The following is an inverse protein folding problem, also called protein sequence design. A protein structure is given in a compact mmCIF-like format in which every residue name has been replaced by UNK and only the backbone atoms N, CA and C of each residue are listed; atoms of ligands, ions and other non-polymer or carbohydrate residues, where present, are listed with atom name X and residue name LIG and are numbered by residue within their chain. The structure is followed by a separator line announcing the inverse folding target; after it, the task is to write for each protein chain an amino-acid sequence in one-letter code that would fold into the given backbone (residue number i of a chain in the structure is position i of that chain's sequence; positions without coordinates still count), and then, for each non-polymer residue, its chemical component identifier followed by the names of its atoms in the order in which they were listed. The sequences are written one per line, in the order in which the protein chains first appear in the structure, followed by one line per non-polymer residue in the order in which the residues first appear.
data_IF_896849470419
#
_entry.id   IF_896849470419
#
_cell.length_a   1.000
_cell.length_b   1.000
_cell.length_c   1.000
_cell.angle_alpha   90.00
_cell.angle_beta   90.00
_cell.angle_gamma   90.00
#
_symmetry.space_group_name_H-M   'P 1'
#
loop_
_entity.id
_entity.type
_entity.pdbx_description
1 polymer ?
#
# COMPACT_ATOMS: atom_id res chain seq x y z
N UNK A 1 12.40 1.65 -11.59
CA UNK A 1 10.80 2.15 -11.34
C UNK A 1 9.69 1.37 -10.64
N UNK A 2 8.77 1.94 -10.28
CA UNK A 2 7.85 1.54 -9.71
C UNK A 2 6.94 0.85 -10.30
N UNK A 3 6.73 -0.15 -10.06
CA UNK A 3 5.70 -1.30 -11.01
C UNK A 3 4.66 -1.81 -9.86
N UNK A 4 3.19 -1.88 -11.18
CA UNK A 4 2.44 -2.79 -10.51
C UNK A 4 2.28 -3.95 -9.88
N UNK A 5 3.36 -4.75 -10.13
CA UNK A 5 3.52 -5.98 -9.62
C UNK A 5 4.17 -5.63 -7.67
N UNK A 6 5.07 -4.49 -7.44
CA UNK A 6 5.71 -3.74 -6.54
C UNK A 6 4.35 -3.60 -5.86
N UNK A 7 3.16 -2.80 -6.41
CA UNK A 7 2.01 -2.62 -5.40
C UNK A 7 1.03 -3.43 -4.96
N UNK A 8 1.29 -4.67 -5.97
CA UNK A 8 0.50 -5.55 -5.57
C UNK A 8 1.25 -6.43 -4.11
N UNK A 9 2.28 -6.40 -4.30
CA UNK A 9 3.34 -7.03 -3.19
C UNK A 9 3.30 -6.12 -2.01
N UNK A 10 3.05 -4.79 -1.90
CA UNK A 10 2.67 -3.94 -0.68
C UNK A 10 1.13 -3.73 -0.36
N UNK A 11 0.62 -4.18 -1.00
CA UNK A 11 -1.33 -4.56 -1.48
C UNK A 11 -1.05 -6.25 -0.27
N UNK A 12 -0.32 -6.90 -0.59
CA UNK A 12 -0.50 -8.02 -0.26
C UNK A 12 -0.33 -8.26 1.71
N UNK A 13 1.35 -7.27 1.64
CA UNK A 13 1.88 -7.64 2.93
C UNK A 13 0.97 -6.40 4.35
N UNK A 14 0.35 -5.22 3.62
CA UNK A 14 -0.77 -4.61 4.50
C UNK A 14 -1.45 -4.14 3.42
N UNK A 15 -2.35 -5.10 3.56
CA UNK A 15 -4.01 -4.81 2.65
C UNK A 15 -4.85 -3.33 3.81
N UNK A 16 -4.57 -3.13 4.66
CA UNK A 16 -5.29 -2.25 5.89
C UNK A 16 -4.88 -0.98 5.32
N UNK A 17 -3.39 -0.78 5.05
CA UNK A 17 -2.90 0.40 5.21
C UNK A 17 -2.80 1.05 3.37
N UNK A 18 -3.22 0.51 2.48
CA UNK A 18 -3.04 0.77 0.92
C UNK A 18 -4.42 0.35 0.26
N UNK A 19 -5.00 2.11 0.21
CA UNK A 19 -6.24 1.59 -0.42
C UNK A 19 -6.10 2.22 -1.89
N UNK A 20 -6.65 1.31 -2.83
CA UNK A 20 -6.44 1.21 -4.39
C UNK A 20 -7.89 1.59 -4.42
N UNK A 21 -8.36 2.97 -5.63
CA UNK A 21 -9.45 3.00 -6.05
C UNK A 21 -9.15 3.35 -7.06
N UNK A 22 -10.11 2.97 -8.66
CA UNK A 22 -10.02 3.50 -10.06
C UNK A 22 -11.36 4.10 -10.56
N UNK A 23 -10.86 5.93 -10.37
CA UNK A 23 -11.38 6.93 -10.43
C UNK A 23 -11.87 6.94 -12.38
N UNK A 24 -13.06 6.90 -12.76
CA UNK A 24 -13.26 7.45 -14.42
C UNK A 24 -12.80 8.84 -14.40
N UNK A 25 -12.16 9.07 -15.37
CA UNK A 25 -12.11 10.71 -16.16
C UNK A 25 -12.24 10.54 -17.18
N UNK A 26 -13.06 11.41 -17.40
CA UNK A 26 -13.66 11.62 -18.97
C UNK A 26 -12.76 12.57 -19.34
N UNK A 27 -11.94 12.89 -20.23
CA UNK A 27 -11.10 13.51 -21.28
C UNK A 27 -11.90 14.41 -21.96
N UNK A 28 -12.13 15.50 -22.22
CA UNK A 28 -13.06 16.54 -22.44
C UNK A 28 -12.42 16.86 -24.04
N UNK A 29 -11.14 16.81 -24.23
CA UNK A 29 -10.68 16.88 -25.31
C UNK A 29 -10.91 15.61 -26.26
N UNK A 30 -11.06 14.65 -26.10
CA UNK A 30 -10.96 13.18 -26.82
C UNK A 30 -12.74 12.73 -26.62
N UNK A 31 -13.31 13.28 -25.74
CA UNK A 31 -14.60 12.51 -25.32
C UNK A 31 -14.56 11.24 -24.71
N UNK A 32 -12.96 10.57 -24.55
CA UNK A 32 -12.89 9.39 -24.06
C UNK A 32 -13.08 9.04 -22.74
N UNK A 33 -13.27 8.05 -22.37
CA UNK A 33 -12.51 7.84 -20.28
C UNK A 33 -11.76 7.09 -20.67
N UNK A 34 -11.07 7.85 -19.41
CA UNK A 34 -10.07 6.87 -19.03
C UNK A 34 -10.28 6.43 -17.41
N UNK A 35 -9.60 5.26 -17.19
CA UNK A 35 -9.06 4.94 -15.92
C UNK A 35 -8.43 5.09 -15.50
N UNK A 36 -7.91 5.71 -14.17
CA UNK A 36 -6.73 5.88 -13.80
C UNK A 36 -7.09 5.41 -12.38
N UNK A 37 -5.76 5.15 -11.94
CA UNK A 37 -5.72 4.39 -10.42
C UNK A 37 -4.82 5.57 -9.32
N UNK A 38 -5.66 5.51 -8.80
CA UNK A 38 -5.21 6.40 -7.33
C UNK A 38 -5.19 5.50 -5.94
N UNK A 39 -3.71 5.43 -5.56
CA UNK A 39 -3.05 4.82 -4.24
C UNK A 39 -2.88 5.62 -3.24
N UNK A 40 -3.36 5.56 -2.56
CA UNK A 40 -3.59 6.21 -1.04
C UNK A 40 -3.03 5.32 -0.06
N UNK A 41 -1.69 5.71 0.90
CA UNK A 41 -1.58 5.32 2.03
C UNK A 41 -2.33 5.85 3.57
N UNK A 42 -2.61 4.51 4.14
CA UNK A 42 -3.32 4.96 5.45
C UNK A 42 -3.06 4.77 6.59
N UNK A 43 -1.59 5.05 7.36
CA UNK A 43 -1.02 4.90 8.30
C UNK A 43 -1.84 4.39 9.43
N UNK A 44 -2.70 5.33 9.66
CA UNK A 44 -3.87 5.12 11.14
C UNK A 44 -4.72 3.90 10.79
N UNK A 45 -4.92 3.32 9.61
CA UNK A 45 -5.42 1.90 9.53
C UNK A 45 -4.67 0.48 10.38
N UNK A 46 -3.43 1.22 10.72
CA UNK A 46 -2.07 0.64 11.44
C UNK A 46 -1.97 0.96 13.07
N UNK A 47 -2.79 1.58 13.25
CA UNK A 47 -2.41 2.04 15.04
C UNK A 47 -2.67 0.21 15.58
N UNK A 48 -3.14 -0.27 16.02
CA UNK A 48 -2.87 -1.44 16.51
C UNK A 48 -1.72 -2.11 16.40
N UNK A 49 -1.45 -2.50 15.09
CA UNK A 49 0.20 -2.87 14.71
C UNK A 49 1.53 -1.95 15.26
N UNK A 50 1.31 -0.40 15.75
CA UNK A 50 2.00 0.54 15.52
C UNK A 50 1.98 0.98 16.92
N UNK A 51 0.92 0.65 17.96
CA UNK A 51 1.14 0.72 19.42
C UNK A 51 3.15 0.76 20.02
N UNK A 52 2.95 2.01 20.02
CA UNK A 52 4.57 2.00 20.16
C UNK A 52 5.72 3.02 19.54
N UNK A 53 5.16 3.01 18.23
CA UNK A 53 5.97 4.00 17.36
C UNK A 53 5.70 5.24 17.63
N UNK A 54 6.03 6.08 18.69
CA UNK A 54 5.79 7.65 19.21
C UNK A 54 6.66 8.41 17.72
N UNK A 55 6.29 8.75 16.15
CA UNK A 55 6.96 8.96 15.47
C UNK A 55 6.11 9.38 13.91
N UNK A 56 7.02 9.66 13.39
CA UNK A 56 6.04 9.88 12.12
C UNK A 56 5.11 8.14 11.66
N UNK A 57 4.34 8.76 10.92
CA UNK A 57 3.23 7.47 11.03
C UNK A 57 3.82 7.00 9.57
N UNK A 58 4.53 7.46 8.83
CA UNK A 58 4.97 6.53 7.09
C UNK A 58 6.39 5.72 7.66
N UNK A 59 6.76 6.23 8.93
CA UNK A 59 8.52 5.46 9.38
C UNK A 59 7.51 3.68 9.94
N UNK A 60 6.52 4.49 10.61
CA UNK A 60 5.77 3.02 10.71
C UNK A 60 5.44 2.09 9.77
N UNK A 61 4.87 2.02 8.64
CA UNK A 61 4.33 1.88 7.53
C UNK A 61 5.95 0.74 7.24
N UNK A 62 6.94 1.61 7.09
CA UNK A 62 8.28 1.06 6.73
C UNK A 62 8.38 -0.45 7.72
N UNK A 63 8.30 0.01 9.02
CA UNK A 63 8.51 -1.44 10.08
C UNK A 63 7.46 -2.08 10.07
N UNK A 64 6.50 -1.63 9.61
CA UNK A 64 5.11 -3.07 9.68
C UNK A 64 5.37 -4.02 8.07
N UNK A 65 6.12 -3.12 7.07
CA UNK A 65 6.54 -3.75 5.96
C UNK A 65 7.55 -5.04 6.23
N UNK A 66 8.61 -4.03 6.96
CA UNK A 66 9.68 -5.21 7.34
C UNK A 66 9.50 -6.16 8.31
N UNK A 67 8.88 -6.06 8.98
CA UNK A 67 8.04 -7.02 9.94
C UNK A 67 7.17 -7.99 9.41
N UNK A 68 6.38 -7.81 8.60
CA UNK A 68 5.56 -8.67 7.71
C UNK A 68 6.81 -10.03 6.87
N UNK A 69 7.31 -8.63 5.79
CA UNK A 69 7.98 -9.50 4.93
C UNK A 69 9.78 -10.38 5.95
N UNK A 70 10.06 -10.00 6.66
CA UNK A 70 10.51 -11.05 7.65
C UNK A 70 10.05 -12.54 8.01
N UNK A 71 8.78 -11.93 8.52
CA UNK A 71 7.80 -13.01 9.14
C UNK A 71 7.14 -14.47 7.56
N UNK A 72 6.88 -13.66 6.86
CA UNK A 72 6.47 -14.28 5.17
C UNK A 72 7.76 -14.88 4.74
N UNK A 73 9.00 -14.52 4.88
CA UNK A 73 10.12 -15.56 4.34
C UNK A 73 10.81 -16.39 5.57
N UNK A 74 10.30 -16.46 6.72
CA UNK A 74 10.93 -17.69 7.48
C UNK A 74 9.61 -18.43 7.67
N UNK A 75 8.52 -18.21 6.88
CA UNK A 75 7.34 -19.47 6.49
C UNK A 75 7.64 -19.78 5.65
N UNK A 76 8.83 -19.71 4.62
CA UNK A 76 9.18 -19.85 3.53
C UNK A 76 10.40 -20.19 3.59
N UNK A 77 10.85 -21.12 4.46
CA UNK A 77 12.25 -22.12 4.53
C UNK A 77 12.08 -22.89 2.96
N UNK A 78 12.69 -22.35 2.18
CA UNK A 78 13.38 -23.53 0.51
C UNK A 78 13.41 -24.28 1.69
#
# INVERSE_FOLDING_TARGET
GFSQSQLAQLKYLMPEAIDIRTTLVQDEKTSCVKSELLVALQPDALKDSILGVNGDSYLALSTVVRSRLSTFIKSRPE
#
